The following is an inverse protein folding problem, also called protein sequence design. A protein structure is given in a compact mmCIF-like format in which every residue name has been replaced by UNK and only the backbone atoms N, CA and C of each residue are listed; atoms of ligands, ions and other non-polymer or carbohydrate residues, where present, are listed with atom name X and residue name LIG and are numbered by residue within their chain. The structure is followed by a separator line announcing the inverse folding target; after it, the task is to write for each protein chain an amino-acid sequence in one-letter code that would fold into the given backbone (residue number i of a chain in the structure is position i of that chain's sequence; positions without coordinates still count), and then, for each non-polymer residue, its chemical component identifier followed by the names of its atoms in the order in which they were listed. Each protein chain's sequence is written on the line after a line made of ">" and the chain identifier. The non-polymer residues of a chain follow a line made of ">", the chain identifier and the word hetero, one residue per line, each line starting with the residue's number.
data_IF_619522225829
#
_entry.id   IF_619522225829
#
_cell.length_a   1.000
_cell.length_b   1.000
_cell.length_c   1.000
_cell.angle_alpha   90.00
_cell.angle_beta   90.00
_cell.angle_gamma   90.00
#
_symmetry.space_group_name_H-M   'P 1'
#
loop_
_entity.id
_entity.type
_entity.pdbx_description
1 polymer ?
#
# COMPACT_ATOMS: atom_id res chain seq x y z
N UNK A 1 11.51 10.89 18.19
CA UNK A 1 12.20 9.77 17.82
C UNK A 1 13.56 9.55 17.37
N UNK A 2 14.30 10.10 15.90
CA UNK A 2 15.41 10.27 15.52
C UNK A 2 16.45 10.16 16.44
N UNK A 3 16.06 11.15 17.63
CA UNK A 3 17.05 11.93 18.42
C UNK A 3 17.74 11.14 19.81
N UNK A 4 15.99 10.11 19.46
CA UNK A 4 16.13 7.89 20.35
C UNK A 4 16.81 6.72 19.54
N UNK A 5 16.83 7.43 18.30
CA UNK A 5 17.59 6.18 17.52
C UNK A 5 16.32 5.30 16.79
N UNK A 6 15.11 6.33 17.10
CA UNK A 6 13.81 4.85 16.33
C UNK A 6 13.73 6.00 15.18
N UNK A 7 13.62 4.89 14.21
CA UNK A 7 13.05 5.51 12.70
C UNK A 7 11.30 5.38 13.53
N UNK A 8 10.99 6.65 12.89
CA UNK A 8 9.54 7.42 12.94
C UNK A 8 8.99 6.29 11.86
N UNK A 9 9.21 6.03 10.88
CA UNK A 9 8.38 5.23 9.91
C UNK A 9 9.15 4.07 8.47
N UNK A 10 9.16 3.07 8.85
CA UNK A 10 10.00 2.53 8.44
C UNK A 10 9.04 2.65 6.31
N UNK A 11 9.99 2.54 5.77
CA UNK A 11 9.53 2.87 4.40
C UNK A 11 9.61 1.78 3.53
N UNK A 12 9.87 0.76 2.64
CA UNK A 12 10.29 0.31 1.58
C UNK A 12 10.16 1.09 0.18
N UNK A 13 11.43 2.02 -0.22
CA UNK A 13 11.22 3.01 -0.95
C UNK A 13 12.17 2.51 -2.16
N UNK A 14 12.55 1.53 -1.84
CA UNK A 14 13.32 0.71 -2.99
C UNK A 14 13.17 0.00 -4.10
N UNK A 15 11.74 -0.50 -3.90
CA UNK A 15 11.13 -1.10 -4.65
C UNK A 15 10.04 -0.19 -5.72
N UNK A 16 10.24 0.94 -4.83
CA UNK A 16 8.70 2.09 -5.76
C UNK A 16 7.55 2.09 -5.34
N UNK A 17 6.66 0.96 -5.54
CA UNK A 17 5.49 0.40 -5.05
C UNK A 17 5.29 0.99 -4.58
N UNK A 18 5.66 0.83 -2.77
CA UNK A 18 5.35 0.94 -1.65
C UNK A 18 5.19 2.76 -1.48
N UNK A 19 6.04 3.71 -2.04
CA UNK A 19 6.01 4.59 -2.30
C UNK A 19 4.76 5.50 -2.99
N UNK A 20 4.61 5.31 -4.27
CA UNK A 20 3.12 5.30 -4.99
C UNK A 20 1.78 4.81 -4.62
N UNK A 21 1.98 4.06 -3.28
CA UNK A 21 0.77 3.69 -2.96
C UNK A 21 0.56 4.83 -1.69
N UNK A 22 1.49 5.37 -1.15
CA UNK A 22 1.50 6.05 -0.05
C UNK A 22 1.13 7.33 -0.75
N UNK A 23 1.79 7.79 -1.83
CA UNK A 23 1.64 8.87 -2.47
C UNK A 23 -0.24 9.13 -2.70
N UNK A 24 -1.08 7.71 -2.93
CA UNK A 24 -2.04 7.24 -3.24
C UNK A 24 -3.47 7.32 -2.34
N UNK A 25 -2.41 6.91 -1.13
CA UNK A 25 -2.99 7.74 0.22
C UNK A 25 -3.32 8.71 0.58
N UNK A 26 -2.33 9.66 0.17
CA UNK A 26 -2.44 11.07 0.86
C UNK A 26 -3.34 11.54 -0.21
N UNK A 27 -3.23 11.22 -1.50
CA UNK A 27 -4.36 12.02 -2.65
C UNK A 27 -5.75 11.31 -2.42
N UNK A 28 -5.97 10.30 -1.61
CA UNK A 28 -7.32 9.81 -1.60
C UNK A 28 -7.66 10.45 -0.12
N UNK A 29 -6.66 10.96 0.58
CA UNK A 29 -6.96 12.18 2.25
C UNK A 29 -7.08 13.21 1.63
N UNK A 30 -6.57 13.62 0.28
CA UNK A 30 -6.83 15.56 -0.38
C UNK A 30 -8.20 15.30 -0.75
N UNK A 31 -8.91 14.38 -1.84
CA UNK A 31 -9.51 14.40 -2.36
C UNK A 31 -11.10 13.38 -2.49
N UNK A 32 -11.02 12.33 -1.43
CA UNK A 32 -12.28 11.65 -1.03
C UNK A 32 -12.51 10.89 -2.34
N UNK A 33 -14.04 10.83 -2.20
CA UNK A 33 -14.67 9.80 -3.28
C UNK A 33 -14.38 10.45 -4.94
N UNK A 34 -13.59 11.90 -4.72
CA UNK A 34 -13.43 12.26 -6.19
C UNK A 34 -11.69 11.52 -6.72
N UNK A 35 -10.91 10.76 -5.80
CA UNK A 35 -9.46 9.91 -5.76
C UNK A 35 -9.78 9.51 -7.29
N UNK A 36 -10.46 8.50 -7.55
CA UNK A 36 -10.46 7.72 -8.85
C UNK A 36 -11.07 8.55 -10.15
N UNK A 37 -11.90 9.15 -10.04
CA UNK A 37 -11.94 10.82 -11.43
C UNK A 37 -10.61 11.15 -11.45
N UNK A 38 -10.32 11.70 -10.40
CA UNK A 38 -8.49 12.53 -10.36
C UNK A 38 -7.86 11.96 -11.02
N UNK A 39 -7.23 10.22 -10.62
CA UNK A 39 -6.52 9.64 -11.66
C UNK A 39 -6.47 9.01 -12.59
N UNK A 40 -7.45 8.73 -13.20
CA UNK A 40 -8.09 8.61 -14.38
C UNK A 40 -8.17 9.50 -14.99
N UNK A 41 -8.63 10.50 -15.11
CA UNK A 41 -8.32 12.04 -15.82
C UNK A 41 -7.26 12.16 -16.11
N UNK A 42 -6.23 12.12 -14.76
CA UNK A 42 -4.43 12.79 -14.88
C UNK A 42 -3.87 11.60 -15.93
N UNK A 43 -4.55 10.10 -15.69
CA UNK A 43 -3.72 9.24 -16.78
C UNK A 43 -4.16 9.45 -18.27
N UNK A 44 -5.64 9.31 -18.28
CA UNK A 44 -5.85 9.72 -20.04
C UNK A 44 -5.64 10.61 -20.48
N UNK A 45 -5.27 12.02 -19.94
CA UNK A 45 -4.99 13.37 -20.34
C UNK A 45 -3.42 13.28 -20.20
N UNK A 46 -2.69 12.21 -19.78
CA UNK A 46 -0.97 12.41 -19.42
C UNK A 46 -0.94 14.10 -18.89
N UNK A 47 -1.63 14.62 -18.13
CA UNK A 47 -1.61 15.18 -17.42
C UNK A 47 -1.60 15.53 -15.91
N UNK A 48 -0.63 15.54 -15.26
CA UNK A 48 -1.12 15.34 -13.49
C UNK A 48 -0.58 16.88 -13.14
N UNK A 49 -1.02 18.34 -13.53
CA UNK A 49 -0.73 19.45 -12.80
C UNK A 49 -2.29 19.78 -12.22
N UNK A 50 -3.20 18.66 -11.91
CA UNK A 50 -4.07 18.67 -10.91
C UNK A 50 -4.16 19.35 -9.61
N UNK A 51 -4.09 20.61 -8.89
CA UNK A 51 -3.55 20.68 -7.70
C UNK A 51 -3.51 19.98 -6.48
N UNK A 52 -4.41 18.92 -6.41
CA UNK A 52 -4.44 17.80 -5.55
C UNK A 52 -3.20 16.47 -5.52
N UNK A 53 -2.98 16.66 -6.87
CA UNK A 53 -2.01 15.46 -7.02
C UNK A 53 -0.58 15.94 -6.73
N UNK A 54 -0.66 17.63 -7.26
CA UNK A 54 0.68 18.38 -6.50
C UNK A 54 1.08 18.68 -4.83
N UNK A 55 -0.01 18.37 -4.51
CA UNK A 55 -0.23 18.55 -3.19
C UNK A 55 0.15 17.18 -2.53
N UNK A 56 -0.12 16.10 -3.53
CA UNK A 56 -0.23 14.66 -2.58
C UNK A 56 1.92 14.42 -2.63
N UNK A 57 2.24 15.08 -3.91
CA UNK A 57 3.76 14.77 -3.80
C UNK A 57 4.05 16.06 -2.91
N UNK A 58 4.33 17.17 -2.87
CA UNK A 58 4.40 18.00 -1.87
C UNK A 58 4.72 17.50 -0.06
N UNK A 59 3.33 16.55 0.22
CA UNK A 59 3.48 15.95 1.27
C UNK A 59 4.46 15.14 1.57
N UNK A 60 4.37 14.22 0.51
CA UNK A 60 5.51 12.95 0.07
C UNK A 60 6.79 13.79 0.40
N UNK A 61 7.28 14.46 -0.46
CA UNK A 61 8.33 15.27 0.03
C UNK A 61 8.16 16.34 1.23
N UNK A 62 7.33 16.49 1.52
CA UNK A 62 7.91 17.15 3.28
C UNK A 62 7.86 16.05 4.61
N UNK A 63 7.41 14.65 4.21
CA UNK A 63 7.53 13.53 4.73
C UNK A 63 8.97 13.03 5.16
N UNK A 64 9.37 13.00 3.87
CA UNK A 64 10.81 12.45 3.56
C UNK A 64 12.19 14.03 4.64
N UNK A 65 11.51 14.67 4.09
CA UNK A 65 12.26 16.04 4.65
C UNK A 65 12.42 16.37 5.95
N UNK A 66 11.21 15.46 6.53
CA UNK A 66 10.93 15.41 8.16
C UNK A 66 11.56 14.69 8.93
N UNK A 67 12.26 13.47 7.93
CA UNK A 67 12.70 12.61 8.53
C UNK A 67 11.74 11.70 9.44
N UNK A 68 10.91 11.24 8.59
CA UNK A 68 10.12 10.41 8.38
C UNK A 68 9.76 8.66 8.44
N UNK A 69 11.02 8.77 7.43
CA UNK A 69 11.26 7.71 6.77
C UNK A 69 12.95 6.95 7.74
N UNK A 70 13.67 6.08 7.35
CA UNK A 70 14.73 6.04 7.83
C UNK A 70 15.91 6.40 7.16
N UNK A 71 16.88 6.76 6.98
CA UNK A 71 18.39 7.08 6.12
C UNK A 71 18.25 6.01 4.87
N UNK A 72 18.12 6.74 3.70
CA UNK A 72 18.56 5.81 2.82
C UNK A 72 17.35 4.85 2.27
N UNK A 73 16.16 5.13 2.75
CA UNK A 73 15.29 4.48 2.63
C UNK A 73 14.80 4.34 0.96
N UNK A 74 15.11 5.11 0.08
CA UNK A 74 14.57 5.09 -1.42
C UNK A 74 16.23 4.17 -1.80
N UNK A 75 16.40 3.47 -1.25
CA UNK A 75 17.09 2.35 -1.83
C UNK A 75 17.11 1.04 -0.84
N UNK A 76 16.45 0.62 -0.04
CA UNK A 76 15.98 -0.09 0.75
C UNK A 76 14.65 -0.62 0.53
N UNK A 77 15.16 -1.97 0.12
CA UNK A 77 13.89 -3.19 -0.22
C UNK A 77 12.79 -3.60 0.89
N UNK A 78 11.35 -4.05 0.47
CA UNK A 78 10.71 -4.87 1.49
C UNK A 78 11.16 -5.50 2.75
N UNK A 79 11.88 -6.03 2.30
CA UNK A 79 12.45 -6.64 3.84
C UNK A 79 13.24 -6.46 4.70
N UNK A 80 14.02 -4.94 4.30
CA UNK A 80 14.84 -4.29 4.64
C UNK A 80 13.59 -3.38 5.52
N UNK A 81 13.06 -2.90 5.68
CA UNK A 81 11.82 -2.27 5.82
C UNK A 81 11.07 -3.19 7.24
N UNK A 82 10.66 -3.75 6.54
CA UNK A 82 9.73 -5.02 7.64
C UNK A 82 10.60 -5.26 8.72
N UNK A 83 12.14 -5.51 8.60
CA UNK A 83 12.77 -6.15 9.60
C UNK A 83 12.71 -4.56 10.65
N UNK A 84 13.14 -3.66 10.39
CA UNK A 84 13.49 -2.32 10.68
C UNK A 84 11.83 -2.01 12.37
N UNK A 85 10.97 -2.37 11.51
CA UNK A 85 9.61 -2.52 12.52
C UNK A 85 9.81 -4.29 13.28
N UNK A 86 9.68 -5.41 12.56
CA UNK A 86 10.32 -6.17 13.61
C UNK A 86 11.13 -6.38 14.65
N UNK A 87 12.28 -5.55 14.14
CA UNK A 87 13.37 -5.91 15.52
C UNK A 87 13.14 -4.36 16.58
N UNK A 88 11.87 -3.81 16.20
CA UNK A 88 11.55 -2.86 17.08
C UNK A 88 12.56 -1.44 17.24
N UNK A 89 13.01 -1.64 15.90
CA UNK A 89 14.21 -0.04 15.38
C UNK A 89 13.15 0.85 14.19
N UNK A 90 11.83 0.69 14.47
CA UNK A 90 10.97 1.56 13.72
C UNK A 90 9.52 1.38 14.57
N UNK A 91 9.21 2.87 14.65
CA UNK A 91 7.84 2.73 15.49
C UNK A 91 6.45 2.80 14.88
N UNK A 92 6.51 2.85 13.39
CA UNK A 92 5.74 2.60 12.44
C UNK A 92 5.98 1.57 11.31
N UNK A 93 5.63 1.23 10.25
CA UNK A 93 5.60 0.18 9.60
C UNK A 93 4.36 0.65 8.31
N UNK A 94 4.74 1.05 7.04
CA UNK A 94 3.75 1.16 5.74
C UNK A 94 3.58 0.46 4.99
N UNK A 95 2.29 -0.10 4.87
CA UNK A 95 2.74 -1.40 4.50
C UNK A 95 0.62 -2.09 4.22
N UNK A 96 0.41 -3.19 3.91
CA UNK A 96 -0.91 -3.49 3.38
C UNK A 96 -1.34 -4.75 4.71
N UNK A 97 -2.41 -5.29 4.36
CA UNK A 97 -2.82 -6.08 5.46
C UNK A 97 -2.18 -7.78 5.02
N UNK A 98 -1.63 -8.30 3.73
CA UNK A 98 -0.92 -8.70 3.43
C UNK A 98 0.11 -9.33 4.56
N UNK A 99 0.77 -8.31 5.26
CA UNK A 99 1.73 -8.14 6.56
C UNK A 99 0.75 -8.74 7.71
N UNK A 100 -0.36 -8.61 7.90
CA UNK A 100 -0.82 -8.99 9.13
C UNK A 100 -0.55 -10.26 9.98
N UNK A 101 -0.07 -10.86 8.90
CA UNK A 101 0.37 -12.18 9.67
C UNK A 101 1.54 -12.43 10.67
N UNK A 102 2.61 -11.11 10.42
CA UNK A 102 3.19 -10.93 11.47
C UNK A 102 2.79 -10.59 13.10
N UNK A 103 1.24 -10.56 12.87
CA UNK A 103 0.72 -11.03 14.39
C UNK A 103 1.18 -12.54 14.88
N UNK A 104 0.88 -13.28 13.94
CA UNK A 104 1.25 -15.00 14.34
C UNK A 104 2.61 -15.36 13.93
N UNK A 105 3.79 -14.74 14.06
CA UNK A 105 5.06 -15.10 13.58
C UNK A 105 5.81 -15.28 14.88
N UNK A 106 6.39 -16.42 15.54
CA UNK A 106 6.81 -16.58 16.38
C UNK A 106 8.62 -16.25 16.26
N UNK A 107 9.09 -16.24 15.38
CA UNK A 107 10.13 -15.26 14.94
C UNK A 107 10.46 -14.09 15.39
N UNK A 108 9.22 -13.59 15.25
CA UNK A 108 9.21 -11.44 15.97
C UNK A 108 9.14 -11.69 17.50
N UNK A 109 9.80 -10.54 18.17
CA UNK A 109 10.04 -10.84 19.30
C UNK A 109 8.20 -10.70 20.02
N UNK A 110 7.75 -11.59 21.35
CA UNK A 110 6.40 -11.64 21.76
C UNK A 110 6.32 -10.04 22.22
N UNK A 111 6.84 -9.53 22.53
CA UNK A 111 6.91 -8.12 22.95
C UNK A 111 6.45 -7.09 21.89
N UNK A 112 6.55 -7.19 20.33
CA UNK A 112 6.61 -6.56 19.47
C UNK A 112 5.40 -6.97 18.87
N UNK A 113 5.10 -8.54 18.43
CA UNK A 113 4.13 -9.35 18.07
C UNK A 113 3.32 -8.94 18.36
N UNK A 114 2.98 -8.92 19.70
CA UNK A 114 1.47 -9.08 20.01
C UNK A 114 1.11 -7.43 20.52
N UNK A 115 2.02 -6.34 20.21
CA UNK A 115 1.68 -4.80 20.64
C UNK A 115 1.56 -4.23 19.24
N UNK A 116 1.71 -4.89 17.91
CA UNK A 116 1.68 -4.40 16.49
C UNK A 116 0.00 -4.16 16.56
N UNK A 117 -0.53 -2.46 16.12
CA UNK A 117 -1.52 -2.08 15.63
C UNK A 117 -1.93 -1.42 14.59
N UNK A 118 -2.70 -1.47 13.82
CA UNK A 118 -2.80 -0.49 12.17
C UNK A 118 -3.90 0.60 12.52
N UNK A 119 -3.50 1.56 11.74
CA UNK A 119 -4.08 2.75 12.00
C UNK A 119 -4.20 3.39 9.98
N UNK A 120 -5.27 3.85 9.79
CA UNK A 120 -5.51 4.32 8.54
C UNK A 120 -4.32 5.48 8.55
N UNK A 121 -4.68 5.93 7.05
CA UNK A 121 -3.60 7.31 6.89
C UNK A 121 -4.63 8.30 7.40
N UNK A 122 -3.88 9.20 8.57
CA UNK A 122 -4.59 10.72 9.29
C UNK A 122 -5.79 11.02 8.00
N UNK A 123 -6.63 12.11 8.50
CA UNK A 123 -6.73 13.24 7.70
C UNK A 123 -5.98 14.24 7.35
N UNK A 124 -6.30 14.86 6.36
CA UNK A 124 -5.13 16.24 5.75
C UNK A 124 -6.46 17.29 5.96
N UNK A 125 -5.54 18.56 6.34
CA UNK A 125 -6.08 19.53 6.65
C UNK A 125 -5.98 19.91 5.32
N UNK A 126 -7.35 20.39 5.13
CA UNK A 126 -8.51 20.74 3.67
C UNK A 126 -8.70 19.97 2.94
N UNK A 127 -8.39 18.63 2.94
CA UNK A 127 -8.56 17.42 2.73
C UNK A 127 -10.32 16.85 2.77
N UNK A 128 -10.50 16.79 1.80
CA UNK A 128 -11.96 15.56 1.98
C UNK A 128 -12.40 14.48 2.74
N UNK A 129 -11.32 13.55 3.00
CA UNK A 129 -11.17 12.52 3.11
C UNK A 129 -11.41 12.26 4.24
N UNK A 130 -12.21 11.37 5.05
CA UNK A 130 -12.54 11.05 6.65
C UNK A 130 -11.10 9.90 7.51
N UNK A 131 -11.43 10.09 9.09
CA UNK A 131 -10.82 9.52 9.50
C UNK A 131 -11.09 7.71 9.12
N UNK A 132 -12.05 7.49 8.72
CA UNK A 132 -12.66 6.25 8.18
C UNK A 132 -12.37 5.66 7.00
N UNK A 133 -11.77 6.38 6.04
CA UNK A 133 -11.61 6.57 4.45
C UNK A 133 -10.59 5.41 4.62
N UNK A 134 -10.37 4.24 3.80
CA UNK A 134 -9.32 2.92 3.87
C UNK A 134 -8.75 3.55 2.57
N UNK A 135 -7.74 2.72 2.17
CA UNK A 135 -6.77 2.46 1.10
C UNK A 135 -7.29 0.85 1.01
N UNK A 136 -8.09 0.70 -0.35
CA UNK A 136 -8.29 -0.71 -0.59
C UNK A 136 -8.66 -0.81 -1.62
N UNK A 137 -8.28 -1.98 -2.48
CA UNK A 137 -8.23 -2.34 -4.00
C UNK A 137 -7.87 -3.85 -3.99
N UNK A 138 -8.48 -4.23 -4.79
CA UNK A 138 -8.20 -6.19 -5.74
C UNK A 138 -6.59 -5.93 -6.25
N UNK A 139 -6.04 -6.47 -4.93
CA UNK A 139 -4.77 -5.42 -5.54
C UNK A 139 -4.09 -6.73 -6.82
N UNK A 140 -4.58 -8.43 -6.94
CA UNK A 140 -3.85 -9.27 -7.46
C UNK A 140 -5.12 -10.48 -7.92
N UNK A 141 -4.46 -10.89 -9.18
CA UNK A 141 -5.67 -12.10 -9.62
C UNK A 141 -4.76 -13.31 -10.26
N UNK A 142 -4.86 -14.51 -10.18
CA UNK A 142 -3.99 -15.53 -11.36
C UNK A 142 -4.86 -15.44 -12.31
N UNK A 143 -3.80 -15.45 -13.91
CA UNK A 143 -4.30 -15.68 -15.14
C UNK A 143 -3.67 -17.27 -15.46
N UNK A 144 -4.22 -17.52 -16.65
CA UNK A 144 -3.87 -18.85 -17.32
C UNK A 144 -3.42 -18.68 -18.90
N UNK A 145 -2.02 -18.71 -19.24
CA UNK A 145 -1.46 -18.39 -20.27
C UNK A 145 -2.33 -18.95 -21.36
N UNK A 146 -3.03 -18.18 -22.36
CA UNK A 146 -3.37 -18.59 -23.47
C UNK A 146 -2.79 -19.76 -24.73
N UNK A 147 -1.63 -19.53 -24.15
CA UNK A 147 -0.25 -20.73 -24.88
C UNK A 147 -0.25 -22.22 -23.90
N UNK A 148 -0.71 -21.61 -22.76
CA UNK A 148 -0.07 -22.96 -22.13
C UNK A 148 -0.57 -24.68 -22.46
N UNK A 149 0.50 -25.26 -22.43
CA UNK A 149 0.57 -26.64 -22.58
C UNK A 149 -0.40 -27.65 -21.49
N UNK A 150 -0.80 -27.19 -20.63
CA UNK A 150 -1.35 -27.33 -19.05
C UNK A 150 -2.34 -26.88 -18.88
N UNK A 151 -3.36 -26.20 -19.53
CA UNK A 151 -4.19 -24.94 -19.66
C UNK A 151 -5.73 -25.25 -18.62
N UNK A 152 -6.14 -26.64 -19.07
CA UNK A 152 -6.85 -27.33 -18.56
C UNK A 152 -6.56 -27.88 -16.79
N UNK A 153 -5.56 -28.11 -16.68
CA UNK A 153 -5.15 -28.44 -15.40
C UNK A 153 -4.81 -27.58 -14.19
N UNK A 154 -4.13 -26.42 -15.10
CA UNK A 154 -4.23 -24.83 -14.20
C UNK A 154 -5.37 -24.33 -13.73
N UNK A 155 -6.50 -24.38 -14.65
CA UNK A 155 -7.61 -23.90 -14.48
C UNK A 155 -8.43 -24.84 -13.78
N UNK A 156 -8.39 -26.10 -13.48
CA UNK A 156 -8.96 -26.65 -12.51
C UNK A 156 -7.88 -26.79 -10.87
N UNK A 157 -6.76 -26.26 -11.07
CA UNK A 157 -6.02 -25.66 -9.67
C UNK A 157 -6.11 -24.99 -9.05
N UNK A 158 -6.94 -23.48 -10.02
CA UNK A 158 -7.38 -22.02 -9.75
C UNK A 158 -8.65 -22.27 -9.16
N UNK A 159 -9.55 -23.12 -9.69
CA UNK A 159 -10.87 -23.79 -9.38
C UNK A 159 -11.05 -24.33 -7.89
N UNK A 160 -9.76 -24.72 -7.52
CA UNK A 160 -9.42 -25.45 -6.20
C UNK A 160 -9.13 -24.81 -5.39
N UNK A 161 -8.33 -23.98 -5.50
CA UNK A 161 -7.47 -22.78 -5.00
C UNK A 161 -8.58 -21.64 -4.47
N UNK A 162 -9.55 -21.66 -5.15
CA UNK A 162 -10.58 -20.01 -4.59
C UNK A 162 -11.19 -21.06 -4.11
N UNK A 163 -11.72 -22.17 -4.04
CA UNK A 163 -12.88 -22.81 -3.03
C UNK A 163 -12.22 -21.70 -1.72
N UNK A 164 -13.98 -21.68 -0.77
CA UNK A 164 -13.70 -20.92 0.18
C UNK A 164 -12.83 -21.30 1.55
N UNK A 165 -13.04 -23.40 1.79
CA UNK A 165 -12.21 -23.91 2.61
C UNK A 165 -10.94 -23.92 2.28
N UNK A 166 -10.22 -23.23 1.20
CA UNK A 166 -8.51 -22.95 0.73
C UNK A 166 -8.74 -21.69 0.74
N UNK A 167 -8.51 -20.64 0.18
CA UNK A 167 -8.34 -19.65 0.39
C UNK A 167 -8.78 -18.70 1.21
N UNK A 168 -10.14 -18.88 2.08
CA UNK A 168 -10.44 -17.82 3.02
C UNK A 168 -9.83 -18.46 3.78
N UNK A 169 -10.57 -19.86 4.10
CA UNK A 169 -10.04 -20.42 5.61
C UNK A 169 -8.48 -20.11 5.81
N UNK A 170 -7.30 -21.08 4.87
CA UNK A 170 -6.37 -20.89 5.23
C UNK A 170 -5.65 -19.56 5.22
N UNK A 171 -5.68 -18.73 4.47
CA UNK A 171 -5.55 -17.28 4.44
C UNK A 171 -5.99 -16.62 6.22
N UNK A 172 -7.17 -17.07 6.91
CA UNK A 172 -7.53 -16.10 7.96
C UNK A 172 -6.98 -17.02 9.01
N UNK A 173 -6.41 -18.58 9.20
CA UNK A 173 -5.88 -19.18 9.60
C UNK A 173 -4.43 -18.56 10.03
N UNK A 174 -3.50 -18.15 8.97
CA UNK A 174 -2.67 -17.63 8.86
C UNK A 174 -2.51 -16.22 9.08
N UNK A 175 -3.52 -15.91 9.37
CA UNK A 175 -3.46 -14.19 9.90
C UNK A 175 -3.22 -13.37 8.62
N UNK A 176 -3.14 -13.79 7.44
CA UNK A 176 -3.48 -13.01 5.94
C UNK A 176 -4.40 -12.64 5.90
N UNK A 177 -4.52 -10.79 6.07
CA UNK A 177 -5.79 -10.13 5.94
C UNK A 177 -6.94 -10.38 4.87
N UNK A 178 -8.28 -9.87 4.87
CA UNK A 178 -8.89 -9.48 3.69
C UNK A 178 -8.79 -10.25 2.67
N UNK A 179 -9.28 -11.54 2.32
CA UNK A 179 -9.74 -11.76 1.14
C UNK A 179 -10.77 -10.80 0.23
N UNK A 180 -10.62 -11.33 -1.17
CA UNK A 180 -12.45 -11.18 -1.67
C UNK A 180 -13.44 -11.68 -1.40
N UNK A 181 -13.58 -13.00 -0.55
CA UNK A 181 -14.32 -13.73 0.01
C UNK A 181 -14.83 -13.51 1.43
N UNK A 182 -16.14 -13.60 1.91
CA UNK A 182 -15.81 -13.69 3.21
C UNK A 182 -15.80 -14.33 3.88
N UNK A 183 -14.92 -14.16 5.16
CA UNK A 183 -14.10 -14.87 5.74
C UNK A 183 -15.00 -15.05 7.14
N UNK A 184 -15.51 -14.52 7.65
CA UNK A 184 -16.57 -14.77 8.85
C UNK A 184 -17.25 -15.70 9.32
N UNK A 185 -17.41 -16.96 8.27
CA UNK A 185 -17.31 -18.17 8.50
C UNK A 185 -16.20 -18.82 9.29
N UNK A 186 -15.27 -18.44 9.11
CA UNK A 186 -13.92 -18.98 9.69
C UNK A 186 -13.13 -18.56 10.61
N UNK A 187 -13.81 -17.48 11.78
CA UNK A 187 -13.79 -16.43 12.72
C UNK A 187 -14.14 -17.64 13.88
N UNK A 188 -12.77 -17.96 14.78
CA UNK A 188 -13.25 -18.75 15.84
C UNK A 188 -13.21 -18.37 17.21
N UNK A 189 -12.44 -16.48 17.48
CA UNK A 189 -12.78 -15.76 18.42
C UNK A 189 -11.32 -16.01 19.26
N UNK A 190 -10.41 -16.62 18.81
CA UNK A 190 -9.06 -15.92 18.79
C UNK A 190 -7.95 -15.56 17.85
N UNK A 191 -8.35 -14.60 17.47
CA UNK A 191 -7.86 -13.71 16.19
C UNK A 191 -6.63 -12.81 16.95
N UNK A 192 -5.76 -12.30 16.39
CA UNK A 192 -4.72 -11.36 16.59
C UNK A 192 -5.69 -10.34 16.73
N UNK A 193 -5.48 -8.96 17.38
CA UNK A 193 -5.89 -7.87 18.22
C UNK A 193 -5.88 -6.91 16.24
N UNK A 194 -4.72 -7.36 16.11
CA UNK A 194 -4.27 -6.76 14.79
C UNK A 194 -5.34 -7.36 13.33
N UNK A 195 -5.83 -8.87 13.22
CA UNK A 195 -7.07 -8.91 12.31
C UNK A 195 -7.56 -8.23 12.54
N UNK A 196 -8.54 -8.81 14.05
CA UNK A 196 -9.92 -7.72 14.40
C UNK A 196 -9.81 -6.20 13.84
N UNK A 197 -8.70 -5.73 13.87
CA UNK A 197 -8.28 -3.92 13.48
C UNK A 197 -8.49 -4.06 12.20
N UNK A 198 -8.36 -5.01 11.02
CA UNK A 198 -8.41 -4.70 9.87
C UNK A 198 -10.17 -5.10 9.76
N UNK A 199 -10.67 -5.90 10.57
CA UNK A 199 -12.10 -6.45 10.08
C UNK A 199 -12.68 -5.53 10.21
N UNK A 200 -12.25 -4.70 11.81
CA UNK A 200 -13.10 -3.54 11.80
C UNK A 200 -12.94 -2.26 10.91
N UNK A 201 -11.87 -2.10 10.72
CA UNK A 201 -11.35 -1.06 10.00
C UNK A 201 -12.32 -1.08 8.19
N UNK A 202 -12.66 -2.66 7.84
CA UNK A 202 -13.26 -2.30 6.50
C UNK A 202 -14.72 -2.31 6.98
N UNK A 203 -15.21 -2.60 7.57
CA UNK A 203 -16.70 -2.83 8.38
C UNK A 203 -17.17 -1.48 8.38
N UNK A 204 -16.34 -0.76 9.16
CA UNK A 204 -16.31 0.84 9.27
C UNK A 204 -15.99 2.19 8.45
N UNK A 205 -15.64 1.44 7.29
CA UNK A 205 -15.17 2.15 6.34
C UNK A 205 -16.11 3.08 5.46
N UNK A 206 -16.15 4.12 5.55
CA UNK A 206 -16.97 5.62 5.01
C UNK A 206 -16.58 5.29 3.25
N UNK A 207 -15.87 5.12 2.77
CA UNK A 207 -15.22 5.26 1.24
C UNK A 207 -13.87 4.19 1.20
N UNK A 208 -13.31 3.88 -0.23
CA UNK A 208 -12.40 2.70 -0.21
C UNK A 208 -11.74 3.95 -1.48
N UNK A 209 -10.36 3.63 -1.65
CA UNK A 209 -9.27 4.78 -2.68
C UNK A 209 -9.73 3.51 -4.15
N UNK A 210 -9.92 2.61 -4.32
CA UNK A 210 -9.56 2.05 -5.51
C UNK A 210 -8.29 1.78 -5.50
N UNK A 211 -7.85 1.75 -7.10
CA UNK A 211 -6.62 0.85 -7.49
C UNK A 211 -5.76 2.02 -7.43
N UNK A 212 -4.30 1.99 -6.48
CA UNK A 212 -3.64 2.87 -6.45
C UNK A 212 -2.78 3.44 -7.95
N UNK A 213 -2.39 5.14 -8.13
CA UNK A 213 -2.55 5.64 -9.00
C UNK A 213 -1.34 5.25 -9.86
N UNK A 214 0.01 4.42 -9.40
CA UNK A 214 0.88 3.08 -10.24
C UNK A 214 -0.10 2.25 -10.98
N UNK A 215 -0.78 1.56 -10.37
CA UNK A 215 -1.52 0.64 -11.03
C UNK A 215 -2.96 0.85 -12.35
N UNK A 216 -2.84 2.45 -12.18
CA UNK A 216 -4.07 2.99 -13.20
C UNK A 216 -3.83 2.85 -14.38
N UNK A 217 -2.22 3.24 -14.88
CA UNK A 217 -1.73 2.97 -16.19
C UNK A 217 -1.12 1.78 -16.90
N UNK A 218 -0.28 2.90 -17.74
CA UNK A 218 0.05 0.82 -18.80
C UNK A 218 0.85 0.29 -18.14
N UNK A 219 1.95 -0.23 -18.16
CA UNK A 219 3.35 -1.09 -17.54
C UNK A 219 4.27 0.08 -17.56
N UNK A 220 4.56 0.84 -18.89
CA UNK A 220 5.20 1.51 -18.95
C UNK A 220 5.48 2.71 -17.84
N UNK A 221 3.71 3.19 -17.58
CA UNK A 221 3.56 4.45 -16.13
C UNK A 221 4.05 3.99 -15.17
N UNK A 222 2.94 2.60 -14.83
CA UNK A 222 3.84 2.32 -13.52
C UNK A 222 5.72 1.91 -13.82
N UNK A 223 6.06 1.63 -14.33
CA UNK A 223 7.68 1.85 -14.17
C UNK A 223 8.41 2.99 -14.16
N UNK A 224 7.83 4.06 -14.61
CA UNK A 224 8.05 5.35 -14.93
C UNK A 224 7.75 5.99 -13.17
N UNK A 225 6.88 5.71 -12.79
CA UNK A 225 6.30 6.59 -11.68
C UNK A 225 7.26 6.07 -10.27
N UNK A 226 6.90 4.33 -10.47
CA UNK A 226 7.63 3.72 -9.43
C UNK A 226 8.92 4.10 -9.37
N UNK A 227 10.04 4.58 -10.36
CA UNK A 227 11.15 5.11 -10.56
C UNK A 227 11.07 6.50 -9.72
N UNK A 228 10.54 7.59 -10.79
CA UNK A 228 10.67 8.96 -10.70
C UNK A 228 10.06 9.12 -8.94
N UNK A 229 9.29 8.16 -8.38
CA UNK A 229 8.75 9.10 -6.66
C UNK A 229 10.42 8.84 -6.02
N UNK A 230 10.66 8.43 -6.11
CA UNK A 230 11.93 7.85 -5.38
C UNK A 230 13.04 9.55 -5.30
N UNK A 231 13.17 9.61 -6.87
CA UNK A 231 13.75 10.80 -6.95
C UNK A 231 12.93 12.00 -6.51
N UNK A 232 11.90 12.30 -6.90
CA UNK A 232 11.33 13.42 -6.11
C UNK A 232 11.27 13.56 -4.05
N UNK A 233 10.98 12.41 -3.95
CA UNK A 233 11.12 12.07 -2.64
C UNK A 233 12.53 12.42 -1.37
N UNK A 234 13.73 11.92 -2.76
CA UNK A 234 14.59 12.26 -2.18
C UNK A 234 15.19 13.70 -2.40
N UNK A 235 14.63 14.58 -3.42
CA UNK A 235 15.14 15.74 -3.72
C UNK A 235 16.51 15.48 -4.83
N UNK A 236 15.92 14.65 -5.32
CA UNK A 236 17.29 14.72 -6.68
C UNK A 236 16.37 15.19 -8.37
N UNK A 237 15.13 15.25 -8.00
CA UNK A 237 13.91 15.68 -8.87
C UNK A 237 13.23 16.97 -7.99
N UNK A 238 12.99 17.81 -8.53
CA UNK A 238 11.91 18.87 -8.15
C UNK A 238 10.26 18.06 -8.51
N UNK A 239 9.58 19.04 -7.80
CA UNK A 239 7.90 18.56 -7.93
C UNK A 239 7.39 18.62 -9.56
N UNK A 240 7.44 20.03 -9.62
CA UNK A 240 7.28 20.48 -11.31
C UNK A 240 7.78 19.39 -12.19
N UNK A 241 9.31 19.21 -11.79
CA UNK A 241 10.04 18.29 -13.50
C UNK A 241 9.46 16.50 -13.13
N UNK A 242 8.95 15.89 -11.81
CA UNK A 242 8.66 14.95 -11.19
C UNK A 242 6.93 14.65 -12.31
N UNK A 243 6.13 15.63 -12.14
CA UNK A 243 4.51 16.17 -12.24
C UNK A 243 5.21 15.78 -14.19
N UNK A 244 5.89 17.03 -14.67
CA UNK A 244 6.01 16.74 -16.16
C UNK A 244 6.96 15.31 -16.55
N UNK A 245 7.57 14.68 -15.98
CA UNK A 245 8.23 13.60 -16.55
C UNK A 245 7.00 12.69 -16.16
N UNK A 246 6.29 11.86 -15.25
CA UNK A 246 5.54 10.81 -15.21
C UNK A 246 4.41 11.65 -16.26
N UNK A 247 3.79 12.67 -17.21
CA UNK A 247 2.66 12.87 -17.71
C UNK A 247 3.13 13.05 -19.30
N UNK A 248 4.59 13.11 -19.49
CA UNK A 248 4.75 13.58 -20.87
C UNK A 248 6.29 12.54 -21.31
N UNK A 249 7.45 12.80 -20.23
CA UNK A 249 8.60 12.10 -20.62
C UNK A 249 9.04 10.57 -20.58
N UNK A 250 8.01 9.92 -19.60
CA UNK A 250 8.21 8.48 -19.85
C UNK A 250 7.39 7.68 -21.25
N UNK A 251 7.70 7.36 -22.30
CA UNK A 251 7.17 6.82 -23.16
C UNK A 251 6.12 5.79 -22.51
N UNK A 252 5.09 5.82 -22.55
CA UNK A 252 3.85 5.14 -22.40
C UNK A 252 2.57 5.51 -22.66
#
# INVERSE_FOLDING_TARGET
>A
MNDAGITPLAMDGGDGWPMAVYLSDILFKLTGSDYSQTVSDAIANKDFSDPNIKKAVELLKKSADAGLFQKGYDSQDYATAQNLFTNGQAAMYYMGSWDASMALNEDIPEDIRTNIRMFTMPVIDGGKGTATDIAAWNGGGYAVSATSSVKDEAIKFLNYMYQPDQLSKIGWENGVGMSAQDQSAYMTGNETDLQMQFVDAVNNATSVSGTPINDCGPSAFKTCIESEIQNVSNGSTSIDDFLATIGSSCDW
#
